data_IF_752024896025
#
_entry.id   IF_752024896025
#
_cell.length_a   1.000
_cell.length_b   1.000
_cell.length_c   1.000
_cell.angle_alpha   90.00
_cell.angle_beta   90.00
_cell.angle_gamma   90.00
#
_symmetry.space_group_name_H-M   'P 1'
#
loop_
_entity.id
_entity.type
_entity.pdbx_description
1 polymer ?
#
# COMPACT_ATOMS: atom_id res chain seq x y z
N UNK A 1 19.77 -18.67 40.16
CA UNK A 1 18.65 -19.64 39.32
C UNK A 1 17.63 -18.65 38.89
N UNK A 2 17.69 -18.06 38.01
CA UNK A 2 17.46 -18.70 36.59
C UNK A 2 15.73 -18.32 35.95
N UNK A 3 15.66 -17.86 34.82
CA UNK A 3 15.66 -17.62 33.98
C UNK A 3 14.11 -18.43 33.76
N UNK A 4 13.17 -17.72 33.10
CA UNK A 4 12.13 -17.81 31.85
C UNK A 4 11.64 -16.61 31.28
N UNK A 5 12.40 -15.61 30.74
CA UNK A 5 12.74 -15.66 28.93
C UNK A 5 11.57 -16.44 28.61
N UNK A 6 10.60 -15.16 27.80
CA UNK A 6 10.05 -15.44 27.04
C UNK A 6 9.55 -14.31 26.46
N UNK A 7 10.49 -13.48 25.77
CA UNK A 7 10.19 -12.24 24.77
C UNK A 7 9.66 -12.76 23.54
N UNK A 8 8.51 -12.95 23.27
CA UNK A 8 8.07 -13.33 21.97
C UNK A 8 8.90 -12.27 20.99
N UNK A 9 9.55 -13.44 19.88
CA UNK A 9 10.45 -13.66 19.21
C UNK A 9 9.15 -13.21 17.92
N UNK A 10 8.79 -12.29 17.83
CA UNK A 10 8.01 -11.74 16.56
C UNK A 10 8.55 -12.23 15.73
N UNK A 11 8.80 -13.37 14.81
CA UNK A 11 9.25 -13.37 13.69
C UNK A 11 9.01 -12.61 12.68
N UNK A 12 10.09 -11.59 12.48
CA UNK A 12 10.16 -10.78 11.77
C UNK A 12 9.97 -11.55 10.09
N UNK A 13 8.84 -11.40 9.82
CA UNK A 13 8.46 -12.22 8.19
C UNK A 13 9.38 -11.46 7.36
N UNK A 14 10.19 -12.11 6.50
CA UNK A 14 11.81 -10.72 5.82
C UNK A 14 10.93 -9.90 5.06
N UNK A 15 10.85 -9.05 5.03
CA UNK A 15 10.38 -7.75 3.77
C UNK A 15 10.79 -7.79 2.73
N UNK A 16 9.70 -8.22 2.04
CA UNK A 16 9.49 -7.96 0.89
C UNK A 16 9.94 -6.88 -0.04
N UNK A 17 11.01 -6.95 -0.70
CA UNK A 17 11.84 -5.81 -0.95
C UNK A 17 11.25 -6.06 -2.96
N UNK A 18 10.32 -5.39 -3.57
CA UNK A 18 10.14 -5.35 -4.63
C UNK A 18 10.89 -5.26 -5.69
N UNK A 19 11.92 -4.11 -5.32
CA UNK A 19 12.77 -3.99 -5.89
C UNK A 19 14.17 -5.02 -6.37
N UNK A 20 13.72 -5.79 -5.09
CA UNK A 20 15.14 -7.11 -5.77
C UNK A 20 14.21 -7.94 -6.81
N UNK A 21 12.88 -7.86 -7.29
CA UNK A 21 12.19 -8.98 -8.38
C UNK A 21 12.48 -8.28 -9.25
N UNK A 22 13.40 -7.14 -9.82
CA UNK A 22 13.36 -6.67 -11.17
C UNK A 22 12.17 -7.07 -12.18
N UNK A 23 12.31 -8.60 -12.78
CA UNK A 23 11.34 -9.04 -13.82
C UNK A 23 10.01 -9.03 -13.41
N UNK A 24 9.53 -9.12 -12.06
CA UNK A 24 8.05 -9.05 -11.88
C UNK A 24 7.75 -7.43 -11.57
N UNK A 25 8.57 -6.57 -11.76
CA UNK A 25 8.16 -5.19 -11.41
C UNK A 25 8.96 -4.02 -12.56
N UNK A 26 9.27 -4.69 -13.48
CA UNK A 26 10.41 -4.05 -14.63
C UNK A 26 9.30 -3.03 -15.04
N UNK A 27 8.47 -2.91 -15.09
CA UNK A 27 6.98 -0.98 -15.97
C UNK A 27 7.03 -0.55 -14.75
N UNK A 28 7.68 -1.00 -13.51
CA UNK A 28 7.49 0.39 -12.36
C UNK A 28 8.93 1.12 -11.88
N UNK A 29 10.05 -0.18 -12.60
CA UNK A 29 11.65 0.77 -12.41
C UNK A 29 11.57 2.34 -13.22
N UNK A 30 11.88 3.35 -12.66
CA UNK A 30 12.69 4.38 -13.30
C UNK A 30 14.05 4.63 -13.19
N UNK A 31 14.70 4.40 -14.18
CA UNK A 31 15.90 4.07 -14.72
C UNK A 31 16.40 5.66 -14.78
N UNK A 32 15.32 6.57 -15.56
CA UNK A 32 16.01 8.07 -15.66
C UNK A 32 16.72 8.93 -14.65
N UNK A 33 17.82 9.25 -14.80
CA UNK A 33 18.64 10.13 -13.79
C UNK A 33 17.19 11.56 -12.88
N UNK A 34 16.61 11.88 -14.22
CA UNK A 34 15.78 13.14 -13.85
C UNK A 34 14.66 12.66 -13.25
N UNK A 35 13.57 11.68 -13.72
CA UNK A 35 12.58 11.18 -13.23
C UNK A 35 13.15 10.60 -11.88
N UNK A 36 14.14 9.92 -11.40
CA UNK A 36 14.71 9.53 -9.99
C UNK A 36 14.78 10.72 -9.07
N UNK A 37 15.04 11.70 -9.73
CA UNK A 37 15.55 12.47 -8.79
C UNK A 37 14.44 13.46 -8.37
N UNK A 38 13.34 13.77 -9.49
CA UNK A 38 11.96 13.97 -9.50
C UNK A 38 11.61 13.40 -8.20
N UNK A 39 11.41 12.06 -8.01
CA UNK A 39 10.76 11.41 -7.30
C UNK A 39 11.58 11.89 -5.74
N UNK A 40 12.88 11.82 -5.61
CA UNK A 40 13.72 11.93 -4.85
C UNK A 40 13.48 13.36 -4.27
N UNK A 41 13.33 14.53 -4.83
CA UNK A 41 13.05 16.00 -4.21
C UNK A 41 11.44 16.06 -3.74
N UNK A 42 10.46 14.80 -4.51
CA UNK A 42 9.15 14.78 -3.60
C UNK A 42 9.24 14.52 -2.04
N UNK A 43 9.82 13.56 -2.34
CA UNK A 43 10.74 12.93 -0.77
C UNK A 43 10.71 14.01 0.41
N UNK A 44 11.87 14.86 -0.16
CA UNK A 44 12.33 15.95 0.38
C UNK A 44 11.49 17.09 0.85
N UNK A 45 10.95 17.76 -0.27
CA UNK A 45 9.35 18.29 -0.15
C UNK A 45 8.00 17.87 0.79
N UNK A 46 8.28 17.17 0.78
CA UNK A 46 6.55 16.45 1.96
C UNK A 46 7.57 15.96 3.46
N UNK A 47 8.93 15.81 3.19
CA UNK A 47 9.25 15.18 4.74
C UNK A 47 9.10 14.06 5.24
N UNK A 48 8.79 13.06 3.71
CA UNK A 48 8.68 11.92 4.10
C UNK A 48 9.76 11.22 4.49
N UNK A 49 8.76 10.28 5.32
CA UNK A 49 10.16 9.51 6.59
C UNK A 49 10.07 8.09 5.43
N UNK A 50 11.43 7.95 5.82
CA UNK A 50 12.01 6.46 4.90
C UNK A 50 12.03 5.48 6.02
N UNK A 51 11.89 4.18 5.74
CA UNK A 51 12.59 3.26 6.52
C UNK A 51 13.93 2.52 5.81
N UNK A 52 15.47 2.55 5.99
CA UNK A 52 16.13 2.29 5.64
C UNK A 52 16.88 0.61 6.24
N UNK A 53 16.88 -0.39 5.62
CA UNK A 53 17.11 -1.68 5.45
C UNK A 53 18.61 -1.49 5.56
N UNK A 54 19.06 -2.27 6.51
CA UNK A 54 20.76 -2.85 6.32
C UNK A 54 20.47 -4.16 6.61
N UNK A 55 21.89 -5.34 6.47
CA UNK A 55 21.88 -6.76 7.21
C UNK A 55 21.11 -7.63 6.56
N UNK A 56 20.83 -7.73 4.92
CA UNK A 56 19.92 -8.36 4.54
C UNK A 56 18.37 -7.81 4.82
N UNK A 57 18.29 -6.71 5.09
CA UNK A 57 16.70 -6.32 5.71
C UNK A 57 16.59 -7.03 7.56
N UNK A 58 17.43 -7.36 8.04
CA UNK A 58 17.13 -7.71 9.45
C UNK A 58 17.23 -6.85 9.89
N UNK A 59 18.10 -5.64 9.99
CA UNK A 59 17.81 -4.08 10.74
C UNK A 59 17.07 -3.07 9.70
N UNK A 60 16.92 -2.20 10.57
CA UNK A 60 16.57 -0.77 10.16
C UNK A 60 16.55 0.15 10.81
N UNK A 61 17.03 1.63 10.41
CA UNK A 61 16.35 3.15 10.55
C UNK A 61 15.21 3.45 10.03
N UNK A 62 14.71 4.48 10.76
CA UNK A 62 13.90 5.78 10.33
C UNK A 62 14.64 6.62 10.12
N UNK A 63 14.31 6.79 9.10
CA UNK A 63 15.23 8.48 8.11
C UNK A 63 14.41 9.41 7.64
N UNK A 64 14.93 10.00 6.93
CA UNK A 64 14.17 10.78 5.83
C UNK A 64 15.11 11.69 5.02
N UNK A 65 14.72 11.80 3.15
CA UNK A 65 15.61 12.36 2.60
C UNK A 65 15.90 14.19 2.82
N UNK A 66 16.80 14.63 3.31
CA UNK A 66 17.41 15.69 3.10
C UNK A 66 17.34 16.49 2.29
N UNK A 67 18.19 16.46 1.34
CA UNK A 67 18.83 16.75 0.21
C UNK A 67 19.07 16.28 -1.12
N UNK A 68 18.92 16.47 -2.13
CA UNK A 68 18.97 15.59 -3.31
C UNK A 68 20.01 17.01 -4.36
N UNK A 69 21.08 16.74 -4.66
CA UNK A 69 21.84 17.24 -5.57
C UNK A 69 22.30 16.64 -7.22
N UNK A 70 21.45 17.08 -7.88
CA UNK A 70 21.89 16.46 -9.31
C UNK A 70 23.00 16.05 -10.38
N UNK A 71 23.17 17.38 -9.62
CA UNK A 71 24.73 18.56 -10.50
C UNK A 71 26.32 17.38 -9.87
N UNK A 72 26.21 17.18 -8.25
CA UNK A 72 27.16 16.27 -7.51
C UNK A 72 27.06 15.01 -7.77
N UNK A 73 25.68 14.62 -8.37
CA UNK A 73 25.43 12.75 -7.62
C UNK A 73 25.08 12.56 -6.66
N UNK A 74 24.80 13.34 -5.94
CA UNK A 74 25.02 13.58 -4.34
C UNK A 74 23.43 13.13 -3.56
N UNK A 75 23.35 12.39 -2.53
CA UNK A 75 21.63 12.54 -1.70
C UNK A 75 22.40 12.15 -0.36
N UNK A 76 21.87 13.59 0.36
CA UNK A 76 21.81 13.36 1.71
C UNK A 76 20.50 12.79 2.63
N UNK A 77 20.29 11.87 3.61
CA UNK A 77 19.52 11.55 4.50
C UNK A 77 19.97 12.00 6.24
N UNK A 78 19.06 11.75 6.90
CA UNK A 78 18.79 11.89 8.08
C UNK A 78 19.69 10.64 8.99
N UNK A 79 20.53 11.53 9.67
CA UNK A 79 21.38 9.78 10.54
C UNK A 79 19.91 9.86 11.83
N UNK A 80 20.16 8.18 12.53
CA UNK A 80 19.30 8.24 13.82
C UNK A 80 20.11 8.94 14.86
N UNK A 81 19.53 8.83 15.91
CA UNK A 81 19.60 9.04 17.42
C UNK A 81 20.93 8.17 18.68
N UNK A 82 20.59 7.22 17.57
CA UNK A 82 21.70 5.77 18.14
C UNK A 82 22.91 5.53 17.24
N UNK A 83 24.22 6.37 17.69
CA UNK A 83 24.93 6.41 16.95
C UNK A 83 25.82 4.76 17.43
N UNK A 84 25.15 3.88 17.63
CA UNK A 84 25.53 2.40 17.65
C UNK A 84 25.06 1.94 15.93
N UNK A 85 23.96 2.07 15.97
CA UNK A 85 22.94 2.13 14.75
C UNK A 85 23.73 3.15 13.58
N UNK A 86 23.99 4.02 14.25
CA UNK A 86 24.88 4.78 13.07
C UNK A 86 26.36 4.56 12.30
N UNK A 87 26.89 3.57 13.41
CA UNK A 87 27.99 2.82 12.97
C UNK A 87 27.57 2.04 12.15
N UNK A 88 27.04 1.15 12.57
CA UNK A 88 26.28 -0.12 11.35
C UNK A 88 25.81 0.25 10.18
N UNK A 89 24.64 1.56 9.84
CA UNK A 89 24.34 2.26 8.83
C UNK A 89 25.94 2.06 7.88
N UNK A 90 26.41 2.99 8.13
CA UNK A 90 28.11 3.47 7.92
C UNK A 90 29.24 1.60 7.04
N UNK A 91 28.89 0.57 7.96
CA UNK A 91 29.51 -0.32 7.70
C UNK A 91 29.09 -0.87 6.49
N UNK A 92 27.33 -0.78 6.40
CA UNK A 92 26.92 -1.29 5.33
C UNK A 92 27.51 -0.91 3.97
N UNK A 93 27.43 -2.04 3.37
CA UNK A 93 27.72 -2.00 1.79
C UNK A 93 26.55 -1.34 0.60
N UNK A 94 24.86 -1.92 1.57
CA UNK A 94 24.05 -1.47 0.89
C UNK A 94 23.02 -1.15 1.41
N UNK A 95 21.96 -0.12 1.13
CA UNK A 95 20.75 0.23 2.22
C UNK A 95 19.31 -0.02 0.87
N UNK A 96 18.39 -0.51 1.47
CA UNK A 96 17.42 -0.31 0.87
C UNK A 96 16.54 0.10 1.40
N UNK A 97 16.11 1.82 0.83
CA UNK A 97 15.26 2.69 1.08
C UNK A 97 13.82 2.39 0.64
N UNK A 98 12.89 2.16 2.05
CA UNK A 98 11.38 2.13 1.67
C UNK A 98 10.80 3.82 1.92
N UNK A 99 9.89 4.11 1.79
CA UNK A 99 8.98 5.38 1.41
C UNK A 99 7.66 5.41 0.99
N UNK A 100 6.39 5.74 1.69
CA UNK A 100 5.59 6.14 0.32
C UNK A 100 5.35 7.91 0.47
N UNK A 101 5.18 7.87 -1.17
CA UNK A 101 4.86 9.28 -1.96
C UNK A 101 3.85 9.14 -2.46
N UNK A 102 2.41 10.19 -1.69
CA UNK A 102 0.77 10.22 -2.46
C UNK A 102 0.41 8.51 -1.91
N UNK A 103 0.78 7.80 -1.37
CA UNK A 103 0.30 6.54 -1.24
C UNK A 103 0.90 5.52 -2.10
N UNK A 104 1.80 6.01 -3.41
CA UNK A 104 2.76 5.30 -3.90
C UNK A 104 3.86 4.94 -3.02
N UNK A 105 4.21 3.39 -3.44
CA UNK A 105 5.26 2.92 -2.66
C UNK A 105 6.48 3.41 -3.39
N UNK A 106 7.62 4.08 -2.69
CA UNK A 106 8.52 4.17 -3.62
C UNK A 106 9.85 3.37 -2.80
N UNK A 107 10.25 2.76 -3.37
CA UNK A 107 11.80 2.35 -3.24
C UNK A 107 13.04 2.30 -3.84
N UNK A 108 14.68 2.48 -3.27
CA UNK A 108 15.78 2.56 -3.89
C UNK A 108 16.34 2.52 -2.71
N UNK A 109 18.00 1.94 -3.52
CA UNK A 109 18.88 1.11 -2.91
C UNK A 109 19.99 2.66 -3.04
N UNK A 110 20.53 2.35 -1.75
CA UNK A 110 22.39 3.26 -2.19
C UNK A 110 23.40 2.25 -1.98
N UNK A 111 24.50 2.86 -2.11
CA UNK A 111 25.42 1.67 -1.99
C UNK A 111 26.14 2.42 -0.62
N UNK A 112 27.46 2.99 0.13
CA UNK A 112 27.90 2.37 0.93
C UNK A 112 27.70 4.10 1.13
N UNK A 113 27.57 4.50 2.36
CA UNK A 113 27.10 6.03 3.13
C UNK A 113 28.50 6.42 3.72
N UNK A 114 28.99 7.55 3.45
CA UNK A 114 29.49 8.76 4.16
C UNK A 114 28.77 9.73 5.14
N UNK A 115 29.96 9.76 6.23
CA UNK A 115 29.55 10.61 7.30
C UNK A 115 29.24 12.63 6.59
N UNK A 116 28.58 13.04 7.08
CA UNK A 116 28.56 14.23 6.67
C UNK A 116 28.02 15.04 7.73
N UNK A 117 27.49 15.95 7.04
CA UNK A 117 26.60 17.39 7.79
C UNK A 117 25.59 17.98 6.84
N UNK A 118 24.43 18.49 7.48
CA UNK A 118 23.39 19.32 6.97
C UNK A 118 23.18 20.02 8.06
N UNK A 119 22.87 20.97 7.45
CA UNK A 119 22.66 22.56 8.40
C UNK A 119 23.06 22.39 10.07
N UNK A 120 24.76 21.45 10.03
CA UNK A 120 24.82 22.03 11.60
C UNK A 120 24.53 20.45 12.16
N UNK A 121 23.80 19.45 11.34
CA UNK A 121 23.13 18.04 12.05
C UNK A 121 23.75 17.40 11.23
N UNK A 122 24.08 16.15 12.26
CA UNK A 122 24.92 14.93 11.43
C UNK A 122 23.71 14.04 10.34
N UNK A 123 25.06 14.11 9.43
CA UNK A 123 23.85 13.67 8.09
C UNK A 123 24.70 12.08 7.28
N UNK A 124 24.09 11.44 6.41
CA UNK A 124 24.73 10.83 5.49
C UNK A 124 24.66 11.27 4.44
N UNK A 125 25.51 10.50 3.28
CA UNK A 125 25.46 11.56 1.64
C UNK A 125 26.30 9.57 1.26
N UNK A 126 25.31 9.41 -0.11
CA UNK A 126 25.60 8.43 -0.66
C UNK A 126 25.84 8.87 -1.91
N UNK A 127 25.79 8.42 -3.22
CA UNK A 127 25.51 8.59 -4.71
C UNK A 127 24.09 8.72 -5.04
N UNK A 128 23.78 8.78 -6.17
CA UNK A 128 22.15 8.80 -6.16
C UNK A 128 21.90 7.31 -6.33
N UNK A 129 20.59 6.90 -6.85
CA UNK A 129 20.51 5.38 -6.91
C UNK A 129 20.25 5.51 -8.23
N UNK A 130 20.61 4.19 -9.04
CA UNK A 130 20.70 3.97 -10.56
C UNK A 130 19.38 3.58 -11.09
N UNK A 131 18.07 3.07 -10.05
CA UNK A 131 16.94 2.69 -10.14
C UNK A 131 16.21 3.09 -9.02
N UNK A 132 15.22 3.57 -9.40
CA UNK A 132 14.08 3.90 -8.27
C UNK A 132 12.85 2.71 -8.76
N UNK A 133 12.48 1.93 -7.59
CA UNK A 133 10.76 1.44 -7.86
C UNK A 133 9.34 2.47 -7.24
N UNK A 134 8.73 3.09 -7.87
CA UNK A 134 8.02 4.08 -8.46
C UNK A 134 6.47 2.63 -8.24
N UNK A 135 5.95 2.15 -7.30
CA UNK A 135 4.89 0.75 -7.67
C UNK A 135 3.85 1.61 -7.59
N UNK A 136 2.96 2.41 -9.04
CA UNK A 136 2.07 2.81 -9.26
C UNK A 136 0.91 1.60 -10.24
N UNK A 137 0.65 0.43 -9.05
CA UNK A 137 -0.19 -0.59 -9.93
C UNK A 137 -1.31 -0.26 -10.15
N UNK A 138 -2.07 1.04 -9.69
CA UNK A 138 -3.61 1.33 -9.58
C UNK A 138 -4.03 2.37 -10.76
N UNK A 139 -4.71 1.57 -11.56
CA UNK A 139 -5.59 2.77 -12.65
C UNK A 139 -6.41 3.34 -11.82
N UNK A 140 -6.98 3.35 -10.39
CA UNK A 140 -8.48 4.03 -10.32
C UNK A 140 -8.37 3.88 -8.78
N UNK A 141 -8.79 5.54 -8.72
CA UNK A 141 -8.54 5.80 -7.44
C UNK A 141 -9.58 4.80 -6.13
N UNK A 142 -9.16 4.26 -5.31
CA UNK A 142 -9.91 3.59 -4.09
C UNK A 142 -10.50 4.74 -2.85
N UNK A 143 -11.47 4.22 -3.16
CA UNK A 143 -12.38 4.66 -1.71
C UNK A 143 -12.67 3.82 -1.17
N UNK A 144 -12.20 4.15 0.37
CA UNK A 144 -12.55 3.67 1.42
C UNK A 144 -14.25 4.05 2.11
N UNK A 145 -15.19 2.86 2.12
CA UNK A 145 -16.53 3.21 2.16
C UNK A 145 -16.83 3.95 3.39
N UNK A 146 -17.75 5.06 4.02
CA UNK A 146 -18.23 5.22 4.66
C UNK A 146 -18.91 4.06 6.00
N UNK A 147 -18.34 4.25 7.58
CA UNK A 147 -18.82 3.24 8.26
C UNK A 147 -20.57 3.79 8.63
N UNK A 148 -20.64 5.11 8.41
CA UNK A 148 -21.76 5.41 8.87
C UNK A 148 -23.18 5.02 7.50
N UNK A 149 -22.67 4.94 7.03
CA UNK A 149 -23.87 4.98 5.41
C UNK A 149 -22.68 3.40 4.70
N UNK A 150 -22.80 2.04 5.55
CA UNK A 150 -22.29 1.36 4.93
C UNK A 150 -22.57 0.88 3.96
N UNK A 151 -21.90 0.95 2.75
CA UNK A 151 -21.85 -0.25 1.27
C UNK A 151 -22.41 -1.42 1.39
N UNK A 152 -22.94 -2.39 0.56
CA UNK A 152 -23.34 -3.92 0.72
C UNK A 152 -23.54 -4.54 -0.07
N UNK A 153 -22.49 -5.22 -0.11
CA UNK A 153 -23.59 -6.22 -1.75
C UNK A 153 -23.70 -7.12 -1.18
N UNK A 154 -25.22 -7.82 -2.15
CA UNK A 154 -25.52 -9.38 -1.81
C UNK A 154 -25.33 -9.49 -2.99
N UNK A 155 -25.06 -11.19 -3.39
CA UNK A 155 -24.89 -11.47 -4.31
C UNK A 155 -25.42 -13.58 -3.41
N UNK A 156 -25.61 -13.89 -4.84
CA UNK A 156 -25.66 -15.75 -4.79
C UNK A 156 -25.02 -16.33 -5.15
N UNK A 157 -24.16 -17.05 -4.39
CA UNK A 157 -22.86 -18.32 -4.77
C UNK A 157 -24.04 -19.50 -5.17
N UNK A 158 -22.86 -20.59 -5.96
CA UNK A 158 -23.08 -21.58 -6.52
C UNK A 158 -22.36 -22.57 -5.73
N UNK A 159 -22.44 -23.30 -4.90
CA UNK A 159 -22.21 -24.39 -4.03
C UNK A 159 -21.73 -25.35 -5.14
N UNK A 160 -20.76 -26.39 -4.67
CA UNK A 160 -19.95 -27.19 -5.30
C UNK A 160 -21.09 -28.64 -5.58
N UNK A 161 -22.19 -28.49 -4.89
CA UNK A 161 -23.50 -29.14 -4.83
C UNK A 161 -24.52 -28.54 -5.61
N UNK A 162 -24.17 -27.38 -6.49
CA UNK A 162 -25.13 -27.08 -7.23
C UNK A 162 -26.09 -25.95 -6.58
N UNK A 163 -26.07 -26.29 -5.58
CA UNK A 163 -27.19 -25.48 -3.98
C UNK A 163 -26.63 -23.56 -4.65
N UNK A 164 -27.82 -23.23 -4.34
CA UNK A 164 -27.38 -21.61 -3.99
C UNK A 164 -27.31 -21.06 -2.80
N UNK A 165 -26.14 -20.55 -2.17
CA UNK A 165 -26.39 -19.78 -0.80
C UNK A 165 -26.20 -18.19 -0.74
N UNK A 166 -27.26 -17.27 -0.57
CA UNK A 166 -27.38 -16.30 -0.34
C UNK A 166 -26.44 -15.72 0.46
N UNK A 167 -25.43 -14.36 0.23
CA UNK A 167 -24.93 -14.00 0.72
C UNK A 167 -24.48 -12.30 0.77
N UNK A 168 -24.64 -11.87 2.16
CA UNK A 168 -24.12 -10.64 1.95
C UNK A 168 -22.79 -10.25 2.43
N UNK A 169 -22.57 -9.20 2.08
CA UNK A 169 -21.60 -9.03 3.10
C UNK A 169 -21.17 -7.47 3.15
N UNK A 170 -20.09 -6.34 3.94
CA UNK A 170 -19.85 -5.31 3.26
C UNK A 170 -18.74 -4.92 2.65
N UNK A 171 -18.96 -3.96 1.69
CA UNK A 171 -17.96 -3.38 1.00
C UNK A 171 -16.64 -2.35 1.71
N UNK A 172 -15.44 -3.01 1.98
CA UNK A 172 -14.28 -2.28 2.70
C UNK A 172 -14.08 -0.61 1.77
N UNK A 173 -13.67 -1.05 0.61
CA UNK A 173 -13.55 -0.12 -0.44
C UNK A 173 -14.20 -0.08 -1.62
N UNK A 174 -14.25 0.70 -2.69
CA UNK A 174 -14.31 0.67 -3.81
C UNK A 174 -14.00 1.51 -4.90
N UNK A 175 -13.59 0.71 -6.13
CA UNK A 175 -12.79 1.80 -7.02
C UNK A 175 -13.19 1.72 -8.52
N UNK A 176 -13.06 2.79 -9.36
CA UNK A 176 -13.48 1.95 -11.21
C UNK A 176 -14.00 0.86 -11.47
N UNK A 177 -12.13 0.75 -11.38
CA UNK A 177 -11.98 -1.00 -11.47
C UNK A 177 -12.62 -2.47 -10.71
N UNK A 178 -12.71 -2.09 -9.23
CA UNK A 178 -13.62 -3.17 -8.70
C UNK A 178 -13.39 -2.76 -7.48
N UNK A 179 -14.01 -3.63 -5.97
CA UNK A 179 -14.64 -3.62 -4.45
C UNK A 179 -13.70 -4.32 -3.82
N UNK A 180 -13.09 -4.28 -2.60
CA UNK A 180 -12.75 -4.90 -1.11
C UNK A 180 -13.87 -5.57 -0.67
N UNK A 181 -13.98 -6.86 0.00
CA UNK A 181 -15.06 -6.81 0.69
C UNK A 181 -14.51 -7.66 2.00
N UNK A 182 -15.68 -7.70 2.80
CA UNK A 182 -14.93 -8.39 4.48
C UNK A 182 -15.46 -9.69 4.14
N UNK A 183 -14.76 -10.41 4.01
CA UNK A 183 -15.44 -11.94 4.05
C UNK A 183 -14.66 -12.46 5.58
N UNK A 184 -15.87 -13.44 6.24
CA UNK A 184 -15.86 -14.15 7.13
C UNK A 184 -14.82 -15.24 6.91
N UNK A 185 -14.11 -16.03 7.50
CA UNK A 185 -13.44 -17.15 6.98
C UNK A 185 -14.16 -18.20 6.00
N UNK A 186 -15.41 -18.25 7.41
CA UNK A 186 -16.27 -19.46 5.74
C UNK A 186 -16.48 -18.89 4.82
N UNK A 187 -17.15 -17.54 4.42
CA UNK A 187 -17.44 -16.61 3.36
C UNK A 187 -15.63 -16.67 2.64
N UNK A 188 -14.86 -16.17 3.38
CA UNK A 188 -13.43 -16.46 1.97
C UNK A 188 -13.34 -17.79 1.41
N UNK A 189 -13.44 -18.97 2.42
CA UNK A 189 -13.31 -20.24 1.84
C UNK A 189 -14.09 -20.50 0.43
N UNK A 190 -15.68 -20.12 0.08
CA UNK A 190 -15.97 -20.11 -0.92
C UNK A 190 -15.79 -18.96 -2.09
N UNK A 191 -14.72 -17.87 -1.61
CA UNK A 191 -14.48 -17.22 -2.61
C UNK A 191 -12.95 -17.30 -2.96
N UNK A 192 -12.49 -18.20 -3.94
CA UNK A 192 -10.93 -18.45 -4.37
C UNK A 192 -10.84 -17.79 -5.44
N UNK A 193 -9.46 -17.71 -5.63
CA UNK A 193 -9.09 -16.76 -6.79
C UNK A 193 -9.86 -17.30 -8.20
N UNK A 194 -10.19 -16.06 -8.97
CA UNK A 194 -11.07 -16.82 -9.96
C UNK A 194 -12.39 -16.61 -9.94
N UNK A 195 -12.95 -16.84 -8.64
CA UNK A 195 -14.18 -16.93 -8.30
C UNK A 195 -15.11 -16.16 -8.76
N UNK A 196 -16.25 -16.61 -10.14
CA UNK A 196 -17.04 -14.85 -10.35
C UNK A 196 -18.57 -15.10 -9.11
N UNK A 197 -18.60 -14.13 -9.19
CA UNK A 197 -19.91 -13.67 -8.65
C UNK A 197 -20.98 -13.18 -9.31
N UNK A 198 -21.82 -13.85 -10.29
CA UNK A 198 -22.80 -12.72 -11.43
C UNK A 198 -23.61 -12.51 -10.16
N UNK A 199 -24.27 -11.16 -11.31
CA UNK A 199 -25.39 -10.38 -10.54
C UNK A 199 -25.34 -10.19 -9.40
N UNK A 200 -24.11 -9.46 -8.79
CA UNK A 200 -23.97 -8.64 -7.33
C UNK A 200 -24.50 -7.90 -7.53
N UNK A 201 -25.59 -7.05 -6.17
CA UNK A 201 -26.47 -6.56 -6.13
C UNK A 201 -25.22 -5.61 -5.03
N UNK A 202 -24.96 -4.52 -5.64
CA UNK A 202 -24.25 -3.25 -4.65
C UNK A 202 -25.54 -2.06 -4.23
N UNK A 203 -25.60 -1.99 -3.00
CA UNK A 203 -26.16 -0.95 -2.91
C UNK A 203 -25.10 0.41 -2.44
N UNK A 204 -25.39 1.80 -3.70
CA UNK A 204 -24.50 2.82 -3.08
C UNK A 204 -25.48 3.87 -2.81
N UNK A 205 -25.34 4.06 -1.22
CA UNK A 205 -26.28 4.73 -0.77
C UNK A 205 -26.29 6.16 -1.18
N UNK A 206 -27.46 6.70 -1.77
CA UNK A 206 -27.75 8.16 -2.21
C UNK A 206 -27.40 8.00 -3.86
N UNK A 207 -27.04 7.03 -4.36
CA UNK A 207 -27.13 6.86 -5.64
C UNK A 207 -28.10 5.86 -6.41
N UNK A 208 -28.26 4.33 -5.97
CA UNK A 208 -29.06 3.57 -6.09
C UNK A 208 -28.70 1.96 -5.76
N UNK A 209 -28.96 0.82 -6.86
CA UNK A 209 -28.35 -0.22 -6.84
C UNK A 209 -27.29 0.01 -7.97
N UNK A 210 -26.35 -0.43 -7.56
CA UNK A 210 -25.13 -1.40 -8.78
C UNK A 210 -25.63 -2.67 -9.11
N UNK A 211 -25.61 -3.03 -10.37
CA UNK A 211 -25.69 -4.57 -10.29
C UNK A 211 -24.56 -4.75 -11.26
N UNK A 212 -23.90 -5.88 -10.73
CA UNK A 212 -22.48 -5.93 -11.58
C UNK A 212 -21.47 -7.59 -11.81
N UNK A 213 -21.21 -8.10 -12.61
CA UNK A 213 -20.65 -9.58 -12.54
C UNK A 213 -19.17 -8.91 -11.78
N UNK A 214 -18.38 -10.14 -10.77
CA UNK A 214 -17.20 -9.63 -9.91
C UNK A 214 -16.62 -10.99 -10.09
N UNK A 215 -15.42 -10.72 -10.29
CA UNK A 215 -14.43 -11.77 -10.19
C UNK A 215 -13.27 -12.05 -9.13
N UNK A 216 -13.16 -12.68 -8.01
CA UNK A 216 -12.03 -12.52 -7.31
C UNK A 216 -10.99 -12.41 -7.56
N UNK A 217 -10.25 -11.40 -7.05
CA UNK A 217 -8.38 -11.16 -7.72
C UNK A 217 -7.29 -11.92 -6.83
N UNK A 218 -8.02 -10.94 -5.24
CA UNK A 218 -6.88 -11.90 -4.31
C UNK A 218 -7.51 -12.01 -3.42
N UNK A 219 -7.18 -12.29 -1.87
CA UNK A 219 -7.58 -12.41 -0.57
C UNK A 219 -6.51 -12.65 0.58
N UNK A 220 -6.56 -11.85 1.33
CA UNK A 220 -5.61 -11.72 2.37
C UNK A 220 -6.47 -11.41 3.81
N UNK A 221 -5.64 -12.43 4.53
CA UNK A 221 -6.33 -12.61 6.14
C UNK A 221 -5.94 -10.95 6.80
N UNK A 222 -7.17 -10.49 7.35
CA UNK A 222 -6.42 -9.43 8.47
C UNK A 222 -7.04 -9.25 9.76
N UNK A 223 -6.64 -8.61 10.74
CA UNK A 223 -6.93 -8.85 12.28
C UNK A 223 -7.75 -7.71 12.30
N UNK A 224 -8.89 -7.48 13.00
CA UNK A 224 -9.33 -6.29 13.36
C UNK A 224 -8.64 -5.94 14.75
N UNK A 225 -8.99 -4.56 14.86
CA UNK A 225 -8.43 -3.91 16.28
C UNK A 225 -8.87 -4.96 17.77
N UNK A 226 -9.51 -5.70 17.69
CA UNK A 226 -10.24 -6.12 18.64
C UNK A 226 -9.81 -7.66 18.86
N UNK A 227 -8.93 -8.04 18.02
CA UNK A 227 -7.75 -9.37 17.40
C UNK A 227 -8.82 -9.94 16.90
N UNK A 228 -9.97 -10.31 16.59
CA UNK A 228 -10.83 -11.22 15.83
C UNK A 228 -10.56 -11.15 14.01
N UNK A 229 -10.83 -12.15 13.19
CA UNK A 229 -9.83 -11.96 12.01
C UNK A 229 -11.34 -12.34 10.67
N UNK A 230 -10.47 -11.66 10.20
CA UNK A 230 -11.77 -11.41 8.49
C UNK A 230 -10.23 -11.59 7.27
N UNK A 231 -11.04 -11.71 6.26
CA UNK A 231 -10.25 -11.68 5.16
C UNK A 231 -10.91 -10.66 4.25
N UNK A 232 -10.00 -9.71 3.88
CA UNK A 232 -10.17 -8.72 2.89
C UNK A 232 -10.45 -9.48 1.39
N UNK A 233 -11.39 -9.56 0.66
CA UNK A 233 -11.19 -10.21 -0.56
C UNK A 233 -11.59 -9.52 -1.59
N UNK A 234 -10.43 -9.10 -2.27
CA UNK A 234 -10.20 -8.15 -3.84
C UNK A 234 -11.20 -8.86 -5.35
N UNK A 235 -12.42 -8.04 -5.18
CA UNK A 235 -12.69 -7.93 -6.79
C UNK A 235 -12.42 -7.43 -7.75
N UNK A 236 -12.52 -7.40 -8.77
CA UNK A 236 -12.58 -7.06 -9.94
C UNK A 236 -14.32 -6.75 -10.60
N UNK A 237 -14.24 -5.77 -11.51
CA UNK A 237 -15.83 -5.64 -12.22
C UNK A 237 -15.31 -6.11 -13.54
N UNK A 238 -16.46 -6.82 -13.71
CA UNK A 238 -16.39 -7.72 -15.41
C UNK A 238 -17.81 -7.09 -16.33
N UNK A 239 -17.27 -6.07 -17.66
CA UNK A 239 -18.28 -5.90 -18.38
C UNK A 239 -18.91 -4.95 -17.31
N UNK A 240 -18.63 -4.00 -16.97
CA UNK A 240 -19.52 -2.76 -15.96
C UNK A 240 -19.76 -2.31 -17.59
N UNK A 241 -21.13 -1.14 -17.88
CA UNK A 241 -22.13 -0.68 -18.97
C UNK A 241 -21.18 1.14 -18.52
N UNK A 242 -21.32 1.64 -19.97
CA UNK A 242 -20.93 2.88 -19.72
C UNK A 242 -21.36 3.78 -18.13
N UNK A 243 -22.70 3.40 -18.26
CA UNK A 243 -23.83 3.66 -17.50
C UNK A 243 -24.03 3.62 -16.09
N UNK A 244 -23.56 2.72 -15.94
CA UNK A 244 -23.39 1.38 -14.53
C UNK A 244 -21.81 2.15 -13.75
N UNK A 245 -20.93 2.24 -15.00
CA UNK A 245 -19.50 2.99 -14.61
C UNK A 245 -19.61 4.57 -14.39
N UNK A 246 -20.75 5.66 -14.90
CA UNK A 246 -20.96 6.59 -14.50
C UNK A 246 -21.42 6.70 -12.81
N UNK A 247 -22.27 5.85 -12.79
CA UNK A 247 -23.08 5.90 -11.50
C UNK A 247 -22.30 5.81 -10.84
N UNK A 248 -21.19 4.52 -10.61
CA UNK A 248 -20.30 4.08 -9.65
C UNK A 248 -19.10 5.58 -9.41
N UNK A 249 -18.80 6.42 -10.52
CA UNK A 249 -17.80 7.56 -10.60
C UNK A 249 -18.56 8.51 -9.95
N UNK A 250 -19.96 8.83 -10.29
CA UNK A 250 -20.93 10.05 -9.35
C UNK A 250 -20.75 9.53 -7.87
N UNK A 251 -20.84 8.11 -7.38
CA UNK A 251 -20.61 7.84 -6.16
C UNK A 251 -19.56 8.17 -5.49
N UNK A 252 -18.41 8.16 -6.18
CA UNK A 252 -17.20 8.10 -5.43
C UNK A 252 -16.79 9.54 -5.30
N UNK A 253 -16.77 10.49 -6.50
CA UNK A 253 -16.86 11.80 -6.25
C UNK A 253 -17.74 12.39 -5.29
N UNK A 254 -18.55 11.91 -4.94
CA UNK A 254 -19.91 12.32 -3.91
C UNK A 254 -19.13 12.21 -2.42
N UNK A 255 -18.47 11.28 -2.39
CA UNK A 255 -17.81 10.76 -0.52
C UNK A 255 -16.74 10.98 -0.54
N UNK A 256 -15.87 11.41 -1.93
CA UNK A 256 -14.46 11.78 -1.69
C UNK A 256 -14.90 13.70 -1.33
N UNK A 257 -15.75 14.20 -2.05
CA UNK A 257 -16.43 15.87 -1.75
C UNK A 257 -16.77 15.89 -0.54
N UNK A 258 -17.83 14.77 0.06
CA UNK A 258 -17.70 15.09 1.63
C UNK A 258 -16.68 15.07 2.44
N UNK A 259 -16.04 13.88 2.54
CA UNK A 259 -14.75 13.55 3.19
C UNK A 259 -13.98 15.02 3.56
N UNK A 260 -13.93 15.58 2.40
CA UNK A 260 -12.79 16.54 1.96
C UNK A 260 -13.24 17.73 2.90
N UNK A 261 -14.92 18.12 2.87
CA UNK A 261 -15.37 19.25 3.66
C UNK A 261 -15.43 18.83 4.41
N UNK A 262 -15.59 18.02 5.08
CA UNK A 262 -15.45 16.89 6.91
C UNK A 262 -14.24 17.35 7.32
N UNK A 263 -13.06 17.16 6.62
CA UNK A 263 -11.69 17.20 6.72
C UNK A 263 -11.58 19.14 6.84
N UNK A 264 -11.97 19.59 6.27
CA UNK A 264 -11.55 21.20 6.14
C UNK A 264 -12.56 21.78 6.86
N UNK A 265 -13.47 21.25 7.81
CA UNK A 265 -14.74 22.14 8.85
C UNK A 265 -15.50 22.89 8.04
N UNK A 266 -16.05 22.19 7.45
CA UNK A 266 -16.96 22.78 6.35
C UNK A 266 -18.65 22.56 6.21
N UNK A 267 -18.15 21.27 7.43
CA UNK A 267 -19.30 20.57 7.11
C UNK A 267 -20.89 20.67 8.33
#
# INVERSE_FOLDING_TARGET
>A
MEETDSRMLAEQQPIHLEIERPDDYARFLLQSKVEIVAVLRSLVQRRSLVSAYFDEGRSFILTSVLQVDAAADQLLIDSGRDEAINRQVLLAERLFLVSTLDKVKVQFSLGRLSETRSSGLPAFAAALPDKLLRLQRREYFRLTTPVTKPVRLVATLRRADGSALPVETSVLDISGGGIGLMATPSLAALLPRGQRLSDSRINLPDEGLLNANLQVCNKGEEATRGGSRYFRVGCEFIGLTGARMNMLQRYITRIERERKARLSGMA
#
